data_IF_632479382450
#
_entry.id   IF_632479382450
#
_cell.length_a   1.000
_cell.length_b   1.000
_cell.length_c   1.000
_cell.angle_alpha   90.00
_cell.angle_beta   90.00
_cell.angle_gamma   90.00
#
_symmetry.space_group_name_H-M   'P 1'
#
loop_
_entity.id
_entity.type
_entity.pdbx_description
1 polymer ?
#
# COMPACT_ATOMS: atom_id res chain seq x y z
N UNK A 1 15.86 35.03 -24.03
CA UNK A 1 14.60 35.55 -22.86
C UNK A 1 13.60 34.56 -22.42
N UNK A 2 13.50 33.80 -22.12
CA UNK A 2 12.98 32.41 -21.87
C UNK A 2 12.82 31.39 -20.59
N UNK A 3 12.33 32.09 -20.01
CA UNK A 3 12.43 31.05 -18.66
C UNK A 3 10.92 31.69 -17.96
N UNK A 4 9.89 31.03 -17.48
CA UNK A 4 8.83 31.22 -17.54
C UNK A 4 7.38 30.26 -17.68
N UNK A 5 7.91 29.27 -18.43
CA UNK A 5 6.67 28.39 -18.38
C UNK A 5 7.09 27.24 -17.67
N UNK A 6 8.12 26.60 -17.33
CA UNK A 6 8.32 25.02 -16.40
C UNK A 6 8.45 25.65 -14.89
N UNK A 7 8.77 26.65 -14.40
CA UNK A 7 8.39 27.29 -12.74
C UNK A 7 7.10 26.91 -12.08
N UNK A 8 6.44 27.81 -13.46
CA UNK A 8 4.84 27.61 -13.42
C UNK A 8 3.77 26.71 -12.65
N UNK A 9 4.31 25.30 -14.27
CA UNK A 9 3.66 24.25 -13.32
C UNK A 9 4.71 23.46 -12.55
N UNK A 10 5.51 23.63 -12.19
CA UNK A 10 6.09 22.98 -11.51
C UNK A 10 5.77 23.11 -9.87
N UNK A 11 5.63 24.50 -9.74
CA UNK A 11 4.67 25.25 -8.69
C UNK A 11 3.45 24.87 -8.59
N UNK A 12 2.33 24.58 -9.22
CA UNK A 12 0.72 24.58 -10.03
C UNK A 12 0.80 22.78 -9.25
N UNK A 13 1.87 21.73 -9.64
CA UNK A 13 1.79 20.19 -9.40
C UNK A 13 2.31 20.04 -7.47
N UNK A 14 2.88 21.18 -7.27
CA UNK A 14 3.49 21.28 -5.91
C UNK A 14 2.28 21.74 -4.81
N UNK A 15 1.79 22.47 -5.55
CA UNK A 15 0.40 22.76 -4.98
C UNK A 15 -0.53 22.26 -5.03
N UNK A 16 -0.64 21.49 -6.09
CA UNK A 16 -1.82 20.28 -6.25
C UNK A 16 -1.63 19.14 -4.86
N UNK A 17 -0.04 18.74 -4.82
CA UNK A 17 -0.01 17.37 -4.32
C UNK A 17 0.03 17.59 -2.92
N UNK A 18 0.43 19.70 -2.64
CA UNK A 18 0.42 19.75 -1.48
C UNK A 18 -1.16 19.73 -0.86
N UNK A 19 -2.10 20.27 -1.55
CA UNK A 19 -3.80 20.36 -1.05
C UNK A 19 -4.45 19.04 -1.38
N UNK A 20 -3.46 18.07 -2.14
CA UNK A 20 -4.51 16.49 -1.40
C UNK A 20 -3.87 15.59 -0.31
N UNK A 21 -2.11 16.07 -0.46
CA UNK A 21 -1.97 15.79 0.94
C UNK A 21 -2.28 16.17 2.18
N UNK A 22 -2.86 17.73 1.89
CA UNK A 22 -3.87 18.31 3.53
C UNK A 22 -5.09 17.57 3.12
N UNK A 23 -5.69 17.35 2.23
CA UNK A 23 -7.01 16.29 2.40
C UNK A 23 -6.77 15.29 2.66
N UNK A 24 -5.79 14.66 2.48
CA UNK A 24 -5.49 13.19 3.36
C UNK A 24 -5.54 13.43 4.69
N UNK A 25 -4.73 14.30 5.39
CA UNK A 25 -4.63 14.62 6.70
C UNK A 25 -5.85 14.67 7.49
N UNK A 26 -6.43 15.86 6.87
CA UNK A 26 -7.95 15.78 7.44
C UNK A 26 -8.55 14.95 7.23
N UNK A 27 -8.86 14.16 6.35
CA UNK A 27 -9.50 12.40 6.30
C UNK A 27 -8.89 11.73 7.61
N UNK A 28 -8.02 11.65 7.38
CA UNK A 28 -7.16 10.89 8.70
C UNK A 28 -7.41 11.24 10.42
N UNK A 29 -7.55 12.65 10.10
CA UNK A 29 -8.05 13.08 11.70
C UNK A 29 -9.82 13.18 11.67
N UNK A 30 -10.96 13.27 10.79
CA UNK A 30 -11.70 12.60 11.43
C UNK A 30 -12.48 11.76 11.32
N UNK A 31 -11.50 10.68 10.53
CA UNK A 31 -11.57 9.20 10.89
C UNK A 31 -11.37 8.58 12.04
N UNK A 32 -10.27 9.22 13.06
CA UNK A 32 -9.92 8.77 14.11
C UNK A 32 -10.91 9.21 15.76
N UNK A 33 -11.95 8.21 16.47
CA UNK A 33 -12.34 8.68 17.23
C UNK A 33 -11.16 9.32 18.54
N UNK A 34 -11.48 9.88 19.37
CA UNK A 34 -10.70 10.56 20.28
C UNK A 34 -11.00 9.95 21.23
N UNK A 35 -9.70 8.72 22.00
CA UNK A 35 -9.66 7.70 22.86
C UNK A 35 -8.13 6.89 22.82
N UNK A 36 -7.12 7.25 23.31
CA UNK A 36 -6.40 7.59 25.00
C UNK A 36 -5.48 6.18 24.71
N UNK A 37 -4.71 6.39 25.48
CA UNK A 37 -3.26 5.60 25.71
C UNK A 37 -3.79 4.95 26.77
N UNK A 38 -2.84 2.86 26.28
CA UNK A 38 -2.77 1.96 27.12
C UNK A 38 -1.78 1.42 26.44
N UNK A 39 -0.40 1.40 26.88
CA UNK A 39 0.04 0.52 26.77
C UNK A 39 0.03 -1.08 26.97
N UNK A 40 -0.34 -1.96 27.12
CA UNK A 40 -0.20 -3.29 27.25
C UNK A 40 1.21 -4.04 28.04
N UNK A 41 1.10 -4.31 29.28
CA UNK A 41 2.20 -5.39 29.31
C UNK A 41 1.96 -6.80 29.23
N UNK A 42 3.09 -7.49 28.38
CA UNK A 42 3.57 -8.41 28.00
C UNK A 42 3.46 -9.90 28.71
N UNK A 43 2.87 -9.63 30.61
CA UNK A 43 2.98 -10.58 30.82
C UNK A 43 1.46 -11.14 30.91
N UNK A 44 0.42 -12.13 30.06
CA UNK A 44 -0.47 -12.43 30.41
C UNK A 44 -0.56 -13.93 29.31
N UNK A 45 0.36 -14.32 28.80
CA UNK A 45 -0.22 -15.86 27.81
C UNK A 45 -0.86 -16.93 29.01
N UNK A 46 -1.89 -16.79 28.69
CA UNK A 46 -3.04 -17.70 28.52
C UNK A 46 -3.46 -18.37 27.30
N UNK A 47 -3.66 -19.26 27.05
CA UNK A 47 -3.95 -20.24 26.27
C UNK A 47 -5.17 -20.45 26.64
N UNK A 48 -6.16 -20.59 25.69
CA UNK A 48 -7.37 -20.96 25.66
C UNK A 48 -8.14 -21.28 24.32
N UNK A 49 -7.89 -22.17 23.79
CA UNK A 49 -8.41 -23.29 22.61
C UNK A 49 -9.80 -22.97 22.73
N UNK A 50 -10.21 -22.04 22.17
CA UNK A 50 -11.88 -22.05 21.77
C UNK A 50 -12.41 -21.89 19.97
N UNK A 51 -12.30 -23.58 20.15
CA UNK A 51 -12.91 -23.25 18.53
C UNK A 51 -14.56 -22.52 18.13
N UNK A 52 -14.04 -21.48 18.00
CA UNK A 52 -15.45 -20.40 17.78
C UNK A 52 -16.05 -21.07 16.61
N UNK A 53 -16.86 -21.16 16.32
CA UNK A 53 -17.51 -20.99 14.51
C UNK A 53 -18.25 -20.24 14.46
N UNK A 54 -18.34 -19.81 13.04
CA UNK A 54 -18.30 -18.08 12.81
C UNK A 54 -19.64 -17.81 12.90
N UNK A 55 -19.84 -17.25 13.86
CA UNK A 55 -21.14 -16.22 14.29
C UNK A 55 -20.35 -14.78 13.59
N UNK A 56 -20.91 -13.80 12.65
CA UNK A 56 -20.44 -12.81 12.89
C UNK A 56 -20.79 -11.78 14.09
N UNK A 57 -19.35 -11.83 15.11
CA UNK A 57 -19.81 -10.74 15.84
C UNK A 57 -19.16 -9.54 15.53
N UNK A 58 -20.50 -8.90 15.34
CA UNK A 58 -20.48 -7.11 14.59
C UNK A 58 -20.38 -6.43 16.05
N UNK A 59 -19.76 -6.90 16.82
CA UNK A 59 -19.11 -5.69 17.94
C UNK A 59 -17.57 -5.10 17.41
N UNK A 60 -17.87 -3.65 17.71
CA UNK A 60 -16.63 -3.09 18.06
C UNK A 60 -15.32 -4.19 17.88
N UNK A 61 -15.38 -4.80 18.84
CA UNK A 61 -13.71 -5.87 19.61
C UNK A 61 -13.62 -6.94 18.33
N UNK A 62 -14.96 -7.40 17.39
CA UNK A 62 -14.92 -8.57 16.74
C UNK A 62 -14.68 -7.70 15.53
N UNK A 63 -14.80 -6.99 15.34
CA UNK A 63 -14.05 -6.25 13.74
C UNK A 63 -13.37 -5.48 13.59
N UNK A 64 -12.19 -5.39 15.24
CA UNK A 64 -11.08 -4.96 15.12
C UNK A 64 -10.12 -6.47 15.13
N UNK A 65 -10.64 -7.30 15.66
CA UNK A 65 -9.81 -8.50 15.38
C UNK A 65 -9.99 -9.32 14.23
N UNK A 66 -11.10 -9.49 13.63
CA UNK A 66 -11.17 -9.47 11.75
C UNK A 66 -10.21 -8.16 11.27
N UNK A 67 -9.61 -7.54 11.54
CA UNK A 67 -9.45 -6.86 10.89
C UNK A 67 -7.96 -7.37 10.78
N UNK A 68 -7.39 -7.21 12.20
CA UNK A 68 -6.23 -7.62 12.44
C UNK A 68 -5.55 -8.90 11.86
N UNK A 69 -6.63 -9.64 12.04
CA UNK A 69 -6.14 -11.40 11.65
C UNK A 69 -5.98 -10.79 9.92
N UNK A 70 -6.69 -10.13 9.13
CA UNK A 70 -5.94 -10.53 7.73
C UNK A 70 -5.24 -8.90 7.75
N UNK A 71 -4.91 -8.22 8.56
CA UNK A 71 -3.41 -7.58 8.43
C UNK A 71 -2.10 -8.48 8.60
N UNK A 72 -2.79 -9.33 9.82
CA UNK A 72 -1.31 -10.39 9.47
C UNK A 72 -1.19 -11.15 8.84
N UNK A 73 -1.89 -11.64 8.07
CA UNK A 73 -2.40 -12.79 6.89
C UNK A 73 -1.59 -11.62 5.62
N UNK A 74 -1.97 -10.56 5.48
CA UNK A 74 -0.81 -9.59 4.62
C UNK A 74 0.07 -9.40 4.60
N UNK A 75 0.77 -9.51 6.17
CA UNK A 75 2.19 -9.01 6.31
C UNK A 75 2.97 -9.78 6.43
N UNK A 76 1.94 -11.28 5.86
CA UNK A 76 3.22 -12.77 6.55
C UNK A 76 4.12 -12.74 5.97
N UNK A 77 5.44 -12.34 6.16
CA UNK A 77 6.52 -13.14 5.68
C UNK A 77 7.25 -14.15 5.09
N UNK A 78 6.29 -14.84 5.37
CA UNK A 78 6.00 -16.28 4.24
C UNK A 78 6.15 -16.22 2.69
N UNK A 79 4.87 -15.24 2.17
CA UNK A 79 5.13 -14.46 1.23
C UNK A 79 6.16 -13.72 0.41
N UNK A 80 6.37 -14.26 -0.46
CA UNK A 80 7.83 -13.43 -0.74
C UNK A 80 7.98 -13.52 -3.12
N UNK A 81 7.10 -14.57 -3.23
CA UNK A 81 7.12 -15.02 -4.31
C UNK A 81 6.04 -13.41 -5.05
N UNK A 82 7.27 -12.35 -6.12
CA UNK A 82 6.93 -12.30 -6.61
C UNK A 82 7.46 -11.26 -7.84
N UNK A 83 6.94 -11.34 -9.24
CA UNK A 83 8.36 -11.34 -10.37
C UNK A 83 7.52 -10.39 -11.31
N UNK A 84 8.73 -9.67 -12.09
CA UNK A 84 8.23 -8.82 -13.26
C UNK A 84 6.83 -8.66 -14.04
N UNK A 85 6.80 -10.12 -14.42
CA UNK A 85 5.49 -10.78 -14.93
C UNK A 85 3.80 -10.55 -14.38
N UNK A 86 3.98 -10.05 -13.05
CA UNK A 86 2.92 -10.36 -11.91
C UNK A 86 2.34 -8.67 -11.92
N UNK A 87 3.04 -7.86 -12.62
CA UNK A 87 2.48 -6.50 -13.39
C UNK A 87 2.39 -6.04 -14.10
N UNK A 88 0.91 -5.87 -14.76
CA UNK A 88 0.95 -5.89 -16.04
C UNK A 88 2.00 -4.40 -17.58
N UNK A 89 2.31 -5.35 -18.48
CA UNK A 89 3.12 -4.51 -19.23
C UNK A 89 4.52 -3.85 -18.73
N UNK A 90 5.13 -4.65 -17.16
CA UNK A 90 6.42 -4.36 -16.46
C UNK A 90 7.66 -4.77 -17.41
N UNK A 91 7.35 -6.38 -17.71
CA UNK A 91 8.35 -7.21 -18.41
C UNK A 91 8.45 -6.78 -19.83
N UNK A 92 7.81 -5.94 -20.32
CA UNK A 92 7.81 -5.63 -21.94
C UNK A 92 8.79 -4.02 -21.62
N UNK A 93 7.92 -3.76 -21.37
CA UNK A 93 8.98 -2.11 -20.71
C UNK A 93 10.17 -2.09 -20.28
N UNK A 94 10.71 -2.86 -19.28
CA UNK A 94 11.59 -3.80 -19.41
C UNK A 94 12.71 -3.72 -20.83
N UNK A 95 11.94 -4.85 -21.57
CA UNK A 95 12.86 -5.17 -22.85
C UNK A 95 13.14 -4.09 -23.36
N UNK A 96 12.34 -2.77 -23.25
CA UNK A 96 12.51 -1.39 -24.40
C UNK A 96 13.33 -0.56 -23.57
N UNK A 97 13.70 -1.02 -21.93
CA UNK A 97 14.34 0.21 -20.81
C UNK A 97 15.69 -0.12 -21.76
N UNK A 98 16.87 0.60 -21.32
CA UNK A 98 17.98 0.41 -21.47
C UNK A 98 18.48 -0.30 -20.03
N UNK A 99 19.52 -1.08 -20.35
CA UNK A 99 19.55 -1.73 -19.48
C UNK A 99 20.23 -1.24 -17.95
N UNK A 100 19.45 -1.75 -16.76
CA UNK A 100 19.78 -0.61 -15.24
C UNK A 100 19.08 0.48 -15.16
N UNK A 101 18.12 0.70 -16.62
CA UNK A 101 17.41 2.19 -16.24
C UNK A 101 15.74 1.70 -15.79
N UNK A 102 14.86 2.74 -15.21
CA UNK A 102 13.55 2.35 -14.72
C UNK A 102 12.77 2.62 -15.60
N UNK A 103 12.07 2.27 -16.00
CA UNK A 103 10.84 2.69 -17.53
C UNK A 103 10.14 3.80 -17.26
N UNK A 104 10.20 4.59 -18.41
CA UNK A 104 9.76 5.89 -18.27
C UNK A 104 8.82 5.76 -17.82
N UNK A 105 7.25 5.11 -17.45
CA UNK A 105 6.33 5.57 -16.81
C UNK A 105 6.23 5.38 -15.50
N UNK A 106 7.20 4.61 -14.90
CA UNK A 106 7.77 4.74 -13.03
C UNK A 106 8.55 5.75 -12.73
N UNK A 107 9.23 6.63 -13.96
CA UNK A 107 10.14 7.62 -13.65
C UNK A 107 9.66 8.56 -11.98
N UNK A 108 8.80 8.74 -12.68
CA UNK A 108 8.08 10.04 -11.06
C UNK A 108 7.77 9.10 -10.09
N UNK A 109 7.22 7.86 -9.91
CA UNK A 109 7.26 6.91 -8.84
C UNK A 109 8.85 6.72 -8.34
N UNK A 110 9.61 6.22 -9.22
CA UNK A 110 10.75 6.31 -8.39
C UNK A 110 11.59 7.39 -7.81
N UNK A 111 11.59 8.98 -8.07
CA UNK A 111 11.87 9.81 -7.96
C UNK A 111 11.28 10.27 -6.53
N UNK A 112 9.86 9.81 -6.47
CA UNK A 112 9.13 9.92 -5.25
C UNK A 112 10.04 8.58 -4.11
N UNK A 113 9.85 7.62 -5.09
CA UNK A 113 10.65 6.55 -3.83
C UNK A 113 12.33 7.05 -3.21
N UNK A 114 13.04 7.71 -4.32
CA UNK A 114 13.99 8.25 -3.96
C UNK A 114 14.23 9.61 -2.80
N UNK A 115 13.34 10.14 -2.95
CA UNK A 115 12.84 11.19 -1.90
C UNK A 115 12.85 10.56 -0.31
N UNK A 116 12.02 9.37 -0.36
CA UNK A 116 11.78 8.98 0.72
C UNK A 116 13.08 8.45 1.31
N UNK A 117 13.36 7.61 0.76
CA UNK A 117 14.74 6.34 1.37
C UNK A 117 15.91 6.68 0.87
N UNK A 118 16.53 7.36 0.01
CA UNK A 118 17.47 7.79 -0.42
C UNK A 118 17.58 7.44 -2.15
N UNK A 119 18.52 7.84 -2.95
CA UNK A 119 19.11 7.16 -4.52
C UNK A 119 19.45 5.94 -4.21
N UNK A 120 18.75 4.66 -5.01
CA UNK A 120 19.99 3.89 -5.12
C UNK A 120 20.82 3.81 -6.31
N UNK A 121 21.84 3.00 -5.82
CA UNK A 121 23.11 2.96 -6.67
C UNK A 121 23.73 1.44 -6.54
N UNK A 122 23.32 0.55 -6.10
CA UNK A 122 23.26 -1.41 -6.35
C UNK A 122 22.53 -1.67 -7.44
N UNK A 123 23.24 -2.54 -8.12
CA UNK A 123 22.02 -3.61 -9.06
C UNK A 123 20.36 -4.24 -8.52
N UNK A 124 21.31 -4.85 -7.52
CA UNK A 124 19.89 -5.11 -6.76
C UNK A 124 19.02 -4.42 -6.27
N UNK A 125 19.09 -3.65 -5.89
CA UNK A 125 18.56 -2.50 -5.05
C UNK A 125 17.70 -1.79 -6.34
N UNK A 126 18.08 -1.93 -7.28
CA UNK A 126 17.50 -1.39 -8.80
C UNK A 126 16.49 -2.01 -8.98
N UNK A 127 16.24 -3.74 -8.90
CA UNK A 127 15.81 -4.14 -9.56
C UNK A 127 14.50 -4.19 -8.35
N UNK A 128 14.64 -4.22 -7.32
CA UNK A 128 14.01 -3.65 -6.19
C UNK A 128 12.64 -2.36 -6.32
N UNK A 129 13.43 -1.55 -6.58
CA UNK A 129 13.19 0.00 -6.74
C UNK A 129 11.60 -0.33 -8.28
N UNK A 130 12.18 -1.04 -9.07
CA UNK A 130 11.12 -1.40 -10.19
C UNK A 130 9.77 -2.10 -9.95
N UNK A 131 9.96 -3.44 -9.12
CA UNK A 131 8.76 -3.67 -8.83
C UNK A 131 8.25 -2.76 -7.23
N UNK A 132 9.00 -2.34 -6.81
CA UNK A 132 8.12 -1.45 -5.50
C UNK A 132 7.41 -0.21 -6.54
N UNK A 133 8.04 0.43 -7.34
CA UNK A 133 7.02 1.23 -8.31
C UNK A 133 6.31 0.79 -9.01
N UNK A 134 6.14 -0.51 -9.47
CA UNK A 134 5.48 -1.49 -10.28
C UNK A 134 4.38 -1.28 -9.39
N UNK A 135 4.49 -1.90 -7.69
CA UNK A 135 3.35 -1.90 -7.15
C UNK A 135 2.74 -0.28 -6.84
N UNK A 136 3.50 0.38 -6.29
CA UNK A 136 2.93 1.94 -6.18
C UNK A 136 1.75 2.33 -7.45
N UNK A 137 2.62 2.09 -8.74
CA UNK A 137 1.63 2.59 -9.76
C UNK A 137 0.71 1.97 -9.63
N UNK A 138 0.67 0.88 -9.64
CA UNK A 138 -1.11 -0.13 -10.05
C UNK A 138 -1.73 -0.09 -8.60
N UNK A 139 -1.48 0.15 -7.57
CA UNK A 139 -2.01 0.63 -6.03
C UNK A 139 -2.89 2.23 -5.89
N UNK A 140 -2.30 3.27 -6.78
CA UNK A 140 -2.31 4.33 -7.50
C UNK A 140 -3.38 4.54 -8.67
N UNK A 141 -3.44 3.55 -9.31
CA UNK A 141 -4.74 3.15 -10.40
C UNK A 141 -5.35 2.30 -9.94
N UNK A 142 -5.50 1.54 -9.49
CA UNK A 142 -6.33 0.93 -8.84
C UNK A 142 -8.48 1.23 -8.63
N UNK A 143 -8.99 1.02 -9.02
CA UNK A 143 -10.10 1.16 -8.45
C UNK A 143 -10.90 0.51 -7.23
N UNK A 144 -10.88 0.98 -6.11
CA UNK A 144 -11.21 0.32 -5.12
C UNK A 144 -12.50 -0.64 -5.11
N UNK A 145 -13.49 -0.62 -5.89
CA UNK A 145 -14.44 -1.79 -6.55
C UNK A 145 -14.23 -3.21 -7.25
N UNK A 146 -12.60 -2.99 -7.64
CA UNK A 146 -11.75 -4.13 -8.76
C UNK A 146 -11.34 -5.02 -7.52
N UNK A 147 -10.57 -4.39 -6.23
CA UNK A 147 -9.94 -5.07 -5.84
C UNK A 147 -10.09 -6.24 -4.88
N UNK A 148 -9.06 -6.96 -5.03
CA UNK A 148 -9.31 -8.98 -4.84
C UNK A 148 -8.20 -8.88 -3.52
N UNK A 149 -8.17 -9.98 -3.15
CA UNK A 149 -6.87 -10.31 -1.91
C UNK A 149 -6.10 -10.37 -2.93
N UNK A 150 -6.09 -11.42 -3.91
CA UNK A 150 -4.74 -12.06 -4.52
C UNK A 150 -3.85 -10.30 -5.23
N UNK A 151 -4.58 -8.96 -5.49
CA UNK A 151 -3.81 -8.01 -5.89
C UNK A 151 -3.23 -7.94 -4.50
N UNK A 152 -3.71 -7.60 -3.54
CA UNK A 152 -3.75 -7.01 -2.07
C UNK A 152 -1.99 -7.95 -1.15
N UNK A 153 -2.54 -9.41 -1.70
CA UNK A 153 -1.02 -10.23 -1.02
C UNK A 153 0.25 -10.05 -2.13
N UNK A 154 0.06 -9.62 -3.40
CA UNK A 154 0.74 -9.41 -4.54
C UNK A 154 1.38 -8.00 -3.94
N UNK A 155 0.49 -7.01 -3.85
CA UNK A 155 1.52 -6.01 -3.52
C UNK A 155 2.02 -5.87 -1.74
N UNK A 156 1.63 -6.67 -0.87
CA UNK A 156 2.27 -6.88 0.37
C UNK A 156 3.43 -7.88 0.45
N UNK A 157 3.81 -8.62 -0.73
CA UNK A 157 4.78 -9.37 -0.69
C UNK A 157 5.40 -9.22 -1.59
N UNK A 158 5.39 -7.46 -1.98
CA UNK A 158 6.54 -7.25 -3.12
C UNK A 158 7.08 -5.91 -2.01
N UNK A 159 6.57 -5.92 -0.67
CA UNK A 159 6.61 -4.86 -0.30
C UNK A 159 7.48 -5.33 0.82
N UNK A 160 7.30 -6.52 1.24
CA UNK A 160 7.63 -7.66 2.64
C UNK A 160 9.19 -8.10 1.31
N UNK A 161 9.30 -8.05 0.41
CA UNK A 161 10.32 -8.51 -0.18
C UNK A 161 11.32 -7.49 -0.41
N UNK A 162 10.66 -6.24 -0.51
CA UNK A 162 11.82 -5.21 -0.21
C UNK A 162 12.20 -5.08 1.02
N UNK A 163 11.25 -5.18 2.36
CA UNK A 163 11.92 -4.96 3.30
C UNK A 163 12.93 -5.95 4.14
N UNK A 164 13.37 -7.51 3.45
CA UNK A 164 14.02 -7.80 3.23
C UNK A 164 15.78 -7.53 2.83
N UNK A 165 15.73 -6.69 2.11
CA UNK A 165 17.01 -5.95 1.72
C UNK A 165 16.96 -4.29 2.05
N UNK A 166 16.22 -4.08 3.38
CA UNK A 166 16.83 -2.76 3.70
C UNK A 166 16.17 -1.60 2.44
N UNK A 167 15.12 -2.07 1.82
CA UNK A 167 14.37 -0.79 0.60
C UNK A 167 13.04 -0.63 1.34
N UNK A 168 12.78 -0.27 2.72
CA UNK A 168 11.34 0.20 3.31
C UNK A 168 10.98 1.39 2.63
N UNK A 169 9.41 1.62 1.83
CA UNK A 169 9.31 2.78 1.18
C UNK A 169 7.86 2.97 2.07
N UNK A 170 7.99 4.22 3.03
CA UNK A 170 6.77 4.54 4.75
C UNK A 170 5.37 4.35 3.09
N UNK A 171 5.65 5.69 2.51
CA UNK A 171 4.61 6.29 1.96
C UNK A 171 4.00 4.96 0.67
N UNK A 172 4.34 3.31 0.62
CA UNK A 172 3.87 2.30 -0.33
C UNK A 172 3.24 1.66 1.01
N UNK A 173 3.98 1.44 2.10
CA UNK A 173 3.18 0.48 3.59
C UNK A 173 2.05 1.07 3.12
N UNK A 174 1.83 3.37 3.64
CA UNK A 174 0.52 3.63 3.87
C UNK A 174 -0.43 3.22 2.69
N UNK A 175 -0.20 3.23 1.32
CA UNK A 175 -1.17 3.34 0.68
C UNK A 175 -1.58 1.75 0.39
N UNK A 176 -0.87 0.89 0.69
CA UNK A 176 -1.17 -0.63 1.58
C UNK A 176 -2.31 -0.67 2.21
N UNK A 177 -1.86 0.14 3.44
CA UNK A 177 -2.86 0.25 4.20
C UNK A 177 -4.38 0.74 4.05
N UNK A 178 -4.18 1.43 3.21
CA UNK A 178 -5.21 2.30 3.12
C UNK A 178 -6.50 1.19 2.10
N UNK A 179 -5.62 0.54 1.34
CA UNK A 179 -6.35 -0.53 -0.07
C UNK A 179 -6.72 -1.79 0.95
N UNK A 180 -6.56 -2.16 2.01
CA UNK A 180 -6.71 -2.78 3.12
C UNK A 180 -7.67 -2.78 3.69
N UNK A 181 -7.80 -1.35 4.04
CA UNK A 181 -8.77 -0.77 5.18
C UNK A 181 -10.24 -0.73 3.84
N UNK A 182 -10.19 -0.13 2.24
CA UNK A 182 -11.35 -0.57 1.55
C UNK A 182 -11.61 -1.66 1.52
N UNK A 183 -10.71 -2.70 1.11
CA UNK A 183 -11.49 -3.89 0.82
C UNK A 183 -12.19 -4.83 2.30
N UNK A 184 -11.73 -4.42 3.42
CA UNK A 184 -12.10 -4.91 4.48
C UNK A 184 -13.51 -4.07 4.82
N UNK A 185 -13.82 -2.68 4.37
CA UNK A 185 -14.96 -2.03 4.37
C UNK A 185 -15.71 -2.66 2.94
N UNK A 186 -15.50 -3.07 2.16
CA UNK A 186 -16.50 -3.56 1.33
C UNK A 186 -16.95 -4.94 1.24
N UNK A 187 -15.99 -5.61 2.13
CA UNK A 187 -16.50 -6.63 2.41
C UNK A 187 -17.64 -7.15 3.52
N UNK A 188 -17.92 -5.69 4.73
CA UNK A 188 -18.50 -5.87 5.44
C UNK A 188 -19.68 -4.86 5.62
N UNK A 189 -19.86 -4.16 4.14
CA UNK A 189 -20.84 -3.28 3.82
C UNK A 189 -22.05 -4.18 3.20
N UNK A 190 -22.88 -4.46 4.47
CA UNK A 190 -24.48 -5.02 4.13
C UNK A 190 -25.17 -4.85 2.82
N UNK A 191 -24.75 -5.96 1.81
CA UNK A 191 -25.55 -6.32 0.63
C UNK A 191 -26.76 -5.55 0.49
N UNK A 192 -27.53 -4.12 0.01
CA UNK A 192 -28.64 -4.08 0.35
C UNK A 192 -29.58 -5.26 -0.44
N UNK A 193 -30.29 -5.84 0.22
CA UNK A 193 -31.23 -7.00 -0.62
C UNK A 193 -32.46 -6.25 -1.16
N UNK A 194 -32.34 -5.61 -2.17
CA UNK A 194 -33.41 -5.01 -3.17
C UNK A 194 -33.91 -6.16 -3.52
N UNK A 195 -34.89 -6.92 -3.17
CA UNK A 195 -36.30 -7.57 -3.81
C UNK A 195 -36.59 -6.91 -4.59
N UNK A 196 -36.94 -7.29 -6.04
CA UNK A 196 -37.72 -7.16 -6.55
C UNK A 196 -39.18 -7.57 -6.50
#
# INVERSE_FOLDING_TARGET
MGYGVAEFEHQSINYRLESLTINEKEFIKSSVPEIMEICDDPTKRGINNVKVTATDDLTREGVQSKFHDLENKLYDKGNLKVKCKDFPGLEQALKNTARWEIPEYLKSIAILTEKDRGKTTEFHQINIQILVCAAIKEMKDFSVGDLDWDTLKKWGATLNWAEIFDFQVRFADNLLKKHLLAYFAAQNIPKSTAKK
#
